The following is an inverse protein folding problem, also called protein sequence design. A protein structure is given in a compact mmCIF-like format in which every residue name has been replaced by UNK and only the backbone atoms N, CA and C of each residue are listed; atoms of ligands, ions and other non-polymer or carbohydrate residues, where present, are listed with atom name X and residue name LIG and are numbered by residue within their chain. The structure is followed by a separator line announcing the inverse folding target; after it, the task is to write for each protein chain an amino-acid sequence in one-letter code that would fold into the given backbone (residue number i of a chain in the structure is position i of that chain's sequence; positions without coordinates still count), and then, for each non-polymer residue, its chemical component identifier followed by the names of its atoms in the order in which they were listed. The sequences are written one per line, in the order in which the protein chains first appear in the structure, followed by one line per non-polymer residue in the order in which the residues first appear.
data_IF_644897805093
#
_entry.id   IF_644897805093
#
_cell.length_a   1.000
_cell.length_b   1.000
_cell.length_c   1.000
_cell.angle_alpha   90.00
_cell.angle_beta   90.00
_cell.angle_gamma   90.00
#
_symmetry.space_group_name_H-M   'P 1'
#
loop_
_entity.id
_entity.type
_entity.pdbx_description
1 polymer ?
#
# COMPACT_ATOMS: atom_id res chain seq x y z
N UNK A 1 30.52 12.42 -39.89
CA UNK A 1 29.56 12.33 -39.44
C UNK A 1 28.27 12.29 -39.98
N UNK A 2 27.65 11.69 -39.68
CA UNK A 2 25.88 11.35 -40.22
C UNK A 2 24.91 12.49 -39.69
N UNK A 3 24.28 13.41 -40.02
CA UNK A 3 23.37 13.86 -39.20
C UNK A 3 22.28 12.83 -39.03
N UNK A 4 21.62 13.09 -37.46
CA UNK A 4 20.57 12.39 -37.11
C UNK A 4 19.52 12.82 -37.32
N UNK A 5 18.67 12.17 -38.42
CA UNK A 5 17.87 12.68 -39.38
C UNK A 5 16.26 12.62 -38.23
N UNK A 6 15.64 13.97 -38.09
CA UNK A 6 14.96 14.28 -36.87
C UNK A 6 13.62 13.58 -37.57
N UNK A 7 12.82 12.84 -36.87
CA UNK A 7 11.41 12.62 -37.25
C UNK A 7 10.85 13.32 -37.25
N UNK A 8 10.12 13.27 -38.67
CA UNK A 8 8.77 14.33 -38.38
C UNK A 8 7.38 13.37 -37.46
N UNK A 9 6.63 14.29 -36.96
CA UNK A 9 6.09 13.92 -35.91
C UNK A 9 4.87 12.85 -36.26
N UNK A 10 4.43 13.23 -37.56
CA UNK A 10 3.16 12.14 -38.26
C UNK A 10 3.89 11.10 -39.12
N UNK A 11 5.10 10.83 -38.86
CA UNK A 11 5.84 9.56 -39.17
C UNK A 11 5.22 8.48 -38.84
N UNK A 12 5.52 6.98 -39.46
CA UNK A 12 5.30 5.79 -39.06
C UNK A 12 6.16 5.58 -37.76
N UNK A 13 7.51 5.75 -38.12
CA UNK A 13 8.76 6.34 -37.35
C UNK A 13 8.38 6.53 -36.29
N UNK A 14 8.06 7.74 -36.12
CA UNK A 14 7.27 8.55 -34.61
C UNK A 14 6.07 7.85 -33.89
N UNK A 15 5.29 7.77 -34.71
CA UNK A 15 4.18 6.99 -33.77
C UNK A 15 5.17 5.57 -33.33
N UNK A 16 5.63 5.03 -34.05
CA UNK A 16 6.29 3.47 -33.20
C UNK A 16 7.19 3.55 -31.97
N UNK A 17 7.45 4.83 -32.08
CA UNK A 17 8.54 5.60 -30.78
C UNK A 17 7.52 5.93 -29.88
N UNK A 18 6.62 6.66 -30.52
CA UNK A 18 5.67 7.16 -29.22
C UNK A 18 5.27 5.98 -28.52
N UNK A 19 4.55 4.70 -29.50
CA UNK A 19 3.68 3.37 -29.19
C UNK A 19 4.78 2.69 -27.71
N UNK A 20 6.14 2.83 -28.02
CA UNK A 20 6.68 2.00 -27.29
C UNK A 20 7.27 2.84 -26.12
N UNK A 21 7.17 4.17 -26.16
CA UNK A 21 7.51 4.70 -24.57
C UNK A 21 6.13 4.81 -24.07
N UNK A 22 5.23 5.18 -24.63
CA UNK A 22 3.37 4.64 -23.71
C UNK A 22 3.71 3.33 -23.34
N UNK A 23 4.22 2.30 -23.91
CA UNK A 23 4.36 0.69 -23.26
C UNK A 23 5.40 0.84 -21.98
N UNK A 24 6.37 1.02 -22.45
CA UNK A 24 7.16 1.46 -21.20
C UNK A 24 7.00 2.09 -20.31
N UNK A 25 6.61 3.26 -20.11
CA UNK A 25 5.72 4.42 -18.99
C UNK A 25 4.83 3.39 -18.29
N UNK A 26 4.20 2.69 -19.07
CA UNK A 26 3.00 1.76 -18.27
C UNK A 26 3.60 1.00 -17.63
N UNK A 27 4.63 0.07 -18.13
CA UNK A 27 5.43 -0.88 -17.33
C UNK A 27 6.01 -0.33 -16.11
N UNK A 28 6.80 0.82 -16.24
CA UNK A 28 7.29 1.20 -15.29
C UNK A 28 6.27 2.42 -14.08
N UNK A 29 5.39 2.61 -14.56
CA UNK A 29 3.90 2.84 -13.50
C UNK A 29 3.80 1.77 -12.96
N UNK A 30 3.75 0.63 -13.58
CA UNK A 30 2.71 -0.60 -12.87
C UNK A 30 4.15 -1.10 -11.83
N UNK A 31 5.67 -1.03 -12.19
CA UNK A 31 6.30 -1.49 -10.95
C UNK A 31 6.54 -0.30 -10.08
N UNK A 32 6.69 1.00 -10.05
CA UNK A 32 6.08 1.98 -9.50
C UNK A 32 5.49 1.83 -8.18
N UNK A 33 3.80 1.66 -8.96
CA UNK A 33 2.42 1.31 -7.73
C UNK A 33 3.11 0.04 -7.03
N UNK A 34 3.51 -1.81 -7.68
CA UNK A 34 3.77 -2.28 -6.69
C UNK A 34 4.61 -2.26 -6.01
N UNK A 35 5.59 -1.09 -6.18
CA UNK A 35 7.05 -1.28 -5.15
C UNK A 35 6.30 0.13 -4.28
N UNK A 36 5.71 1.08 -4.56
CA UNK A 36 4.99 1.81 -3.50
C UNK A 36 3.87 1.17 -2.28
N UNK A 37 3.04 -0.20 -2.58
CA UNK A 37 2.46 -0.81 -2.21
C UNK A 37 3.19 -1.47 -1.18
N UNK A 38 4.23 -2.27 -1.84
CA UNK A 38 4.83 -2.98 -0.67
C UNK A 38 5.62 -2.11 0.73
N UNK A 39 6.20 -0.93 0.11
CA UNK A 39 6.56 0.15 1.08
C UNK A 39 5.64 0.74 1.99
N UNK A 40 4.41 0.88 1.25
CA UNK A 40 3.65 1.28 2.34
C UNK A 40 3.15 0.11 3.03
N UNK A 41 3.30 -0.64 2.95
CA UNK A 41 2.88 -2.25 3.78
C UNK A 41 4.08 -2.36 4.54
N UNK A 42 5.19 -2.28 4.50
CA UNK A 42 6.74 -2.25 4.86
C UNK A 42 6.36 -1.17 6.23
N UNK A 43 6.54 0.24 5.76
CA UNK A 43 6.06 0.47 6.92
C UNK A 43 5.28 0.82 8.14
N UNK A 44 3.96 0.43 7.45
CA UNK A 44 2.43 0.11 8.30
C UNK A 44 3.28 -0.98 9.29
N UNK A 45 3.93 -2.24 8.89
CA UNK A 45 4.56 -3.04 9.81
C UNK A 45 5.70 -2.50 10.79
N UNK A 46 6.54 -1.94 10.38
CA UNK A 46 8.10 -1.03 11.22
C UNK A 46 6.83 -0.97 12.47
N UNK A 47 6.16 -0.06 11.92
CA UNK A 47 5.50 1.17 13.00
C UNK A 47 4.70 0.13 13.93
N UNK A 48 4.27 -1.37 13.19
CA UNK A 48 3.49 -2.27 14.37
C UNK A 48 4.74 -2.62 15.32
N UNK A 49 5.67 -2.79 14.93
CA UNK A 49 7.09 -3.81 15.78
C UNK A 49 7.46 -1.92 16.50
N UNK A 50 7.48 -1.21 16.63
CA UNK A 50 7.93 -0.61 17.10
C UNK A 50 7.30 -0.06 18.58
N UNK A 51 6.07 -0.48 18.42
CA UNK A 51 4.91 -0.59 19.35
C UNK A 51 5.22 -1.79 20.51
N UNK A 52 5.60 -2.77 19.92
CA UNK A 52 5.62 -4.09 20.73
C UNK A 52 6.92 -3.90 22.00
N UNK A 53 6.40 -4.11 23.28
CA UNK A 53 6.96 -4.26 24.40
C UNK A 53 8.12 -5.79 24.05
N UNK A 54 9.23 -5.38 23.54
CA UNK A 54 10.22 -6.48 23.40
C UNK A 54 9.96 -7.64 24.50
N UNK A 55 10.18 -7.09 25.78
CA UNK A 55 10.03 -8.26 27.03
C UNK A 55 8.80 -9.29 26.86
N UNK A 56 7.29 -8.64 26.49
CA UNK A 56 6.30 -9.28 26.33
C UNK A 56 5.71 -10.36 25.08
N UNK A 57 5.85 -11.57 26.02
CA UNK A 57 5.86 -12.65 24.68
C UNK A 57 4.67 -13.09 24.40
N UNK A 58 3.26 -12.43 24.70
CA UNK A 58 2.10 -12.71 24.53
C UNK A 58 1.12 -11.47 24.78
N UNK A 59 0.16 -11.48 23.59
CA UNK A 59 -0.73 -10.04 23.50
C UNK A 59 -1.52 -11.05 23.14
N UNK A 60 -2.95 -10.31 23.49
CA UNK A 60 -4.45 -10.54 23.43
C UNK A 60 -4.69 -9.63 22.33
N UNK A 61 -6.44 -10.04 21.76
CA UNK A 61 -6.99 -9.43 21.22
C UNK A 61 -6.98 -8.34 21.30
N UNK A 62 -7.51 -7.67 22.43
CA UNK A 62 -7.44 -6.42 23.13
C UNK A 62 -6.24 -5.40 23.00
N UNK A 63 -5.41 -6.09 23.12
CA UNK A 63 -4.25 -5.25 22.83
C UNK A 63 -4.17 -5.08 21.28
N UNK A 64 -4.10 -6.07 20.20
CA UNK A 64 -4.46 -5.64 19.08
C UNK A 64 -5.19 -4.22 18.16
N UNK A 65 -6.56 -4.47 19.15
CA UNK A 65 -7.48 -3.49 19.26
C UNK A 65 -6.79 -2.32 19.63
N UNK A 66 -5.93 -2.05 20.52
CA UNK A 66 -5.72 -0.92 21.23
C UNK A 66 -4.10 -0.39 20.43
N UNK A 67 -3.55 -1.18 19.58
CA UNK A 67 -2.73 -1.10 19.03
C UNK A 67 -2.93 -0.26 17.15
N UNK A 68 -4.18 -0.87 16.95
CA UNK A 68 -4.83 -0.50 15.73
C UNK A 68 -5.51 1.15 16.11
N UNK A 69 -6.00 1.12 16.96
CA UNK A 69 -6.51 2.71 17.74
C UNK A 69 -5.76 3.49 17.52
N UNK A 70 -4.07 3.48 18.08
CA UNK A 70 -3.19 4.07 18.48
C UNK A 70 -2.16 4.12 16.69
N UNK A 71 -2.45 3.23 15.80
CA UNK A 71 -2.56 3.33 14.43
C UNK A 71 -3.23 4.35 13.45
N UNK A 72 -4.31 4.48 14.03
CA UNK A 72 -5.24 5.72 13.57
C UNK A 72 -5.14 6.75 13.85
N UNK A 73 -4.91 6.88 15.48
CA UNK A 73 -4.08 8.57 16.10
C UNK A 73 -3.01 8.87 15.60
N UNK A 74 -1.94 8.17 14.89
CA UNK A 74 -0.61 8.38 14.31
C UNK A 74 -0.30 10.33 13.88
N UNK A 75 -1.86 10.43 13.22
CA UNK A 75 -1.47 12.12 12.50
C UNK A 75 -1.81 12.57 13.43
N UNK A 76 -2.68 12.25 14.61
CA UNK A 76 -3.40 13.86 15.45
C UNK A 76 -2.50 15.42 15.61
N UNK A 77 -1.28 14.69 15.91
CA UNK A 77 -0.24 15.61 15.79
C UNK A 77 0.17 16.74 14.42
N UNK A 78 0.29 16.10 13.27
CA UNK A 78 0.37 16.45 12.37
C UNK A 78 -0.72 17.02 11.63
N UNK A 79 -2.14 16.27 12.03
CA UNK A 79 -3.23 17.47 12.04
C UNK A 79 -3.78 18.80 12.98
N UNK A 80 -3.49 18.48 14.00
CA UNK A 80 -3.11 19.51 14.83
C UNK A 80 -2.75 20.59 15.05
N UNK A 81 -1.43 19.92 14.43
CA UNK A 81 -0.26 21.38 13.58
C UNK A 81 -0.86 21.98 12.87
N UNK A 82 -1.05 21.45 11.82
CA UNK A 82 -1.76 22.07 10.77
C UNK A 82 -3.05 23.22 10.77
N UNK A 83 -4.08 22.75 11.73
CA UNK A 83 -4.91 23.42 12.10
C UNK A 83 -4.03 24.60 13.00
N UNK A 84 -3.44 24.56 14.02
CA UNK A 84 -3.22 26.20 14.22
C UNK A 84 -1.91 26.50 13.54
N UNK A 85 -1.65 26.50 12.56
CA UNK A 85 -1.06 27.32 11.43
C UNK A 85 -1.95 28.21 10.80
N UNK A 86 -2.92 26.91 10.28
CA UNK A 86 -3.81 27.72 9.34
C UNK A 86 -4.99 28.47 10.61
N UNK A 87 -4.78 28.90 11.56
CA UNK A 87 -6.04 28.80 12.60
C UNK A 87 -5.19 30.28 13.10
N UNK A 88 -4.19 30.79 12.19
CA UNK A 88 -3.30 31.82 12.74
C UNK A 88 -3.72 32.81 11.58
N UNK A 89 -4.39 33.89 11.89
CA UNK A 89 -5.28 34.83 11.51
C UNK A 89 -4.26 36.22 10.67
N UNK A 90 -4.15 36.07 9.82
CA UNK A 90 -3.49 36.69 8.53
C UNK A 90 -3.71 36.55 7.44
N UNK A 91 -3.02 37.46 6.15
CA UNK A 91 -3.94 37.60 4.96
C UNK A 91 -2.95 36.52 4.18
N UNK A 92 -2.97 35.22 4.63
CA UNK A 92 -2.05 33.87 3.81
C UNK A 92 -3.24 33.05 3.60
N UNK A 93 -3.47 32.37 2.61
CA UNK A 93 -4.53 30.92 2.04
C UNK A 93 -4.01 29.69 3.26
N UNK A 94 -4.62 29.02 2.95
CA UNK A 94 -5.14 27.86 3.39
C UNK A 94 -3.74 27.04 3.51
N UNK A 95 -2.95 27.09 3.87
CA UNK A 95 -1.28 25.97 4.31
C UNK A 95 -1.78 24.74 4.22
N UNK A 96 -0.84 23.69 3.61
CA UNK A 96 -0.98 22.25 3.54
C UNK A 96 -2.08 21.43 3.42
N UNK A 97 -2.93 22.35 2.73
CA UNK A 97 -4.27 21.23 2.32
C UNK A 97 -4.30 20.33 1.47
N UNK A 98 -3.13 20.15 0.29
CA UNK A 98 -3.13 18.68 -0.05
C UNK A 98 -2.61 17.38 0.94
N UNK A 99 -1.57 18.34 1.81
CA UNK A 99 -1.03 17.09 2.56
C UNK A 99 -2.35 16.87 3.56
N UNK A 100 -3.14 17.95 4.94
CA UNK A 100 -4.39 17.33 5.21
C UNK A 100 -5.50 16.68 4.43
N UNK A 101 -5.66 16.57 3.53
CA UNK A 101 -6.55 15.93 2.52
C UNK A 101 -6.47 14.67 2.47
N UNK A 102 -5.03 14.08 2.38
CA UNK A 102 -4.67 13.17 2.14
C UNK A 102 -4.26 12.18 3.05
N UNK A 103 -4.23 12.59 4.22
CA UNK A 103 -4.26 11.94 5.88
C UNK A 103 -5.38 11.87 6.05
N UNK A 104 -6.73 12.76 6.24
CA UNK A 104 -8.06 12.60 5.67
C UNK A 104 -8.72 11.49 5.34
N UNK A 105 -8.43 11.43 4.01
CA UNK A 105 -8.78 10.60 3.13
C UNK A 105 -8.13 8.98 3.37
N UNK A 106 -6.79 8.68 4.10
CA UNK A 106 -6.27 7.74 4.31
C UNK A 106 -6.51 6.97 5.66
N UNK A 107 -6.82 8.17 6.76
CA UNK A 107 -7.77 7.57 8.02
C UNK A 107 -9.32 7.50 8.06
N UNK A 108 -9.87 7.82 6.81
CA UNK A 108 -11.60 7.30 7.09
C UNK A 108 -11.69 6.11 6.22
N UNK A 109 -10.43 5.88 5.13
CA UNK A 109 -10.42 4.42 4.60
C UNK A 109 -9.84 2.95 5.63
N UNK A 110 -8.91 3.93 6.84
CA UNK A 110 -8.36 2.72 7.45
C UNK A 110 -9.10 2.67 8.48
N UNK A 111 -10.01 3.72 9.27
CA UNK A 111 -11.06 4.12 10.27
C UNK A 111 -12.11 2.74 9.10
N UNK A 112 -13.00 2.69 8.36
CA UNK A 112 -13.82 2.19 7.58
C UNK A 112 -13.46 0.84 7.44
N UNK A 113 -12.58 0.17 7.02
CA UNK A 113 -11.42 -1.02 7.11
C UNK A 113 -11.75 -1.17 8.73
N UNK A 114 -11.47 -0.93 9.54
CA UNK A 114 -11.18 -1.33 10.93
C UNK A 114 -12.88 -1.47 11.62
N UNK A 115 -13.67 -0.35 11.29
CA UNK A 115 -15.43 -1.01 11.74
C UNK A 115 -16.00 -1.82 11.08
N UNK A 116 -15.57 -2.26 9.39
CA UNK A 116 -16.53 -2.50 8.69
C UNK A 116 -15.56 -4.29 8.59
N UNK A 117 -14.77 -4.37 7.59
CA UNK A 117 -14.29 -5.43 6.95
C UNK A 117 -12.89 -5.98 7.83
N UNK A 118 -12.63 -5.65 8.79
CA UNK A 118 -11.50 -5.30 9.40
C UNK A 118 -10.29 -5.19 8.65
N UNK A 119 -9.43 -4.44 10.05
CA UNK A 119 -7.93 -4.15 9.44
C UNK A 119 -6.88 -4.69 9.77
N UNK A 120 -6.18 -4.99 8.73
CA UNK A 120 -5.10 -6.12 8.50
C UNK A 120 -3.74 -5.92 9.71
N UNK A 121 -3.43 -6.33 10.36
CA UNK A 121 -1.89 -5.98 11.42
C UNK A 121 -1.18 -7.45 11.60
N UNK A 122 0.20 -7.75 11.67
CA UNK A 122 0.88 -8.21 12.31
C UNK A 122 -0.14 -9.45 13.40
N UNK A 123 0.14 -10.67 13.28
CA UNK A 123 -0.88 -11.92 13.92
C UNK A 123 0.54 -11.95 15.30
N UNK A 124 -0.10 -10.85 16.13
CA UNK A 124 0.60 -10.76 17.42
C UNK A 124 0.01 -11.84 18.32
N UNK A 125 -0.70 -12.24 18.23
CA UNK A 125 -1.23 -13.50 19.12
C UNK A 125 -0.69 -14.66 19.19
N UNK A 126 -0.58 -15.38 18.28
CA UNK A 126 0.75 -16.34 18.28
C UNK A 126 1.91 -15.91 18.31
N UNK A 127 2.45 -17.06 19.38
CA UNK A 127 3.57 -16.69 19.73
C UNK A 127 4.52 -17.06 19.10
N UNK A 128 4.51 -17.84 18.19
CA UNK A 128 5.46 -18.48 16.53
C UNK A 128 5.63 -16.87 15.47
N UNK A 129 4.53 -16.58 15.26
CA UNK A 129 3.93 -15.71 14.51
C UNK A 129 4.80 -14.26 14.81
N UNK A 130 4.71 -13.95 16.29
CA UNK A 130 5.24 -12.76 17.00
C UNK A 130 6.67 -13.23 16.95
N UNK A 131 7.44 -13.86 16.90
CA UNK A 131 8.56 -13.82 17.17
C UNK A 131 9.33 -14.02 15.98
N UNK A 132 8.53 -14.24 14.71
CA UNK A 132 8.83 -13.80 13.60
C UNK A 132 9.03 -12.49 12.66
N UNK A 133 7.69 -12.17 13.61
CA UNK A 133 7.54 -10.56 13.11
C UNK A 133 8.55 -9.72 13.64
N UNK A 134 9.00 -10.16 15.27
CA UNK A 134 10.29 -9.60 15.95
C UNK A 134 11.34 -9.84 15.29
N UNK A 135 11.98 -10.73 14.59
CA UNK A 135 13.05 -10.87 13.86
C UNK A 135 13.13 -10.21 12.63
N UNK A 136 12.12 -9.65 12.35
CA UNK A 136 12.07 -9.39 10.90
C UNK A 136 12.68 -7.92 11.03
N UNK A 137 13.37 -7.39 9.71
CA UNK A 137 14.52 -6.22 9.74
C UNK A 137 14.02 -5.20 9.04
N UNK A 138 12.78 -5.47 8.06
CA UNK A 138 12.15 -4.42 7.42
C UNK A 138 12.50 -4.90 6.27
N UNK A 139 13.24 -6.19 6.12
CA UNK A 139 13.08 -6.58 4.52
C UNK A 139 12.21 -6.42 3.60
N UNK A 140 11.73 -6.03 2.85
CA UNK A 140 10.23 -6.11 1.61
C UNK A 140 10.18 -7.68 1.47
N UNK A 141 11.40 -8.01 1.16
CA UNK A 141 11.24 -9.58 0.43
C UNK A 141 10.86 -10.72 1.39
N UNK A 142 10.73 -10.57 2.68
CA UNK A 142 10.66 -11.41 3.89
C UNK A 142 8.83 -10.93 4.21
N UNK A 143 8.24 -10.34 3.80
CA UNK A 143 6.73 -9.67 4.16
C UNK A 143 5.87 -11.23 3.68
N UNK A 144 5.83 -11.87 2.37
CA UNK A 144 4.97 -12.99 2.54
C UNK A 144 5.38 -13.93 3.66
N UNK A 145 6.61 -13.83 4.42
CA UNK A 145 6.27 -15.24 5.31
C UNK A 145 5.75 -14.32 6.32
N UNK A 146 5.54 -12.77 6.81
CA UNK A 146 4.54 -12.75 7.95
C UNK A 146 3.19 -12.91 7.56
N UNK A 147 2.82 -13.54 8.58
CA UNK A 147 1.21 -13.60 8.83
C UNK A 147 0.78 -12.51 9.52
N UNK A 148 -0.32 -11.99 8.58
CA UNK A 148 -1.31 -11.14 8.73
C UNK A 148 -2.61 -11.52 9.24
N UNK A 149 -3.27 -11.11 10.18
CA UNK A 149 -4.62 -11.19 10.68
C UNK A 149 -5.72 -9.83 10.79
N UNK A 150 -6.69 -10.03 9.83
CA UNK A 150 -7.88 -8.64 10.21
C UNK A 150 -8.34 -8.98 11.80
N UNK A 151 -8.38 -7.77 12.02
CA UNK A 151 -9.03 -7.49 13.15
C UNK A 151 -10.11 -6.56 13.12
N UNK A 152 -11.17 -6.74 13.72
CA UNK A 152 -11.88 -5.56 13.81
C UNK A 152 -12.79 -5.02 15.34
N UNK A 153 -13.24 -3.94 15.68
CA UNK A 153 -13.88 -3.53 16.33
C UNK A 153 -15.07 -4.45 16.77
N UNK A 154 -15.88 -4.80 16.26
CA UNK A 154 -17.14 -5.79 16.48
C UNK A 154 -17.01 -7.18 16.82
N UNK A 155 -15.76 -7.27 16.45
CA UNK A 155 -14.97 -8.31 16.58
C UNK A 155 -14.96 -8.92 18.24
N UNK A 156 -14.37 -8.27 19.00
CA UNK A 156 -14.68 -8.63 20.88
C UNK A 156 -15.80 -9.24 21.37
N UNK A 157 -17.07 -8.68 20.94
CA UNK A 157 -18.43 -9.74 21.45
C UNK A 157 -18.41 -10.90 21.03
N UNK A 158 -17.84 -11.71 19.95
CA UNK A 158 -17.76 -12.86 19.31
C UNK A 158 -17.14 -13.89 19.68
N UNK A 159 -17.17 -14.18 21.48
CA UNK A 159 -16.55 -15.04 21.61
C UNK A 159 -16.93 -16.54 20.91
N UNK A 160 -15.61 -16.71 20.30
CA UNK A 160 -15.71 -18.48 19.82
C UNK A 160 -15.49 -18.95 18.32
N UNK A 161 -15.15 -19.30 17.90
CA UNK A 161 -15.36 -19.90 16.11
C UNK A 161 -14.86 -19.72 15.32
N UNK A 162 -13.98 -20.56 14.52
CA UNK A 162 -13.27 -20.34 12.96
C UNK A 162 -12.59 -19.59 12.67
N UNK A 163 -11.21 -19.79 12.89
CA UNK A 163 -10.28 -19.17 11.39
C UNK A 163 -10.44 -20.25 10.71
N UNK A 164 -11.12 -19.51 9.71
CA UNK A 164 -10.92 -19.58 8.27
C UNK A 164 -10.05 -19.66 7.66
N UNK A 165 -8.99 -20.70 7.04
CA UNK A 165 -8.40 -21.05 6.55
C UNK A 165 -8.39 -20.28 4.97
N UNK A 166 -8.25 -19.18 4.08
CA UNK A 166 -8.24 -18.91 3.07
C UNK A 166 -6.94 -18.95 2.65
N UNK A 167 -6.23 -19.68 2.82
CA UNK A 167 -5.45 -20.42 1.99
C UNK A 167 -5.31 -20.14 0.32
N UNK A 168 -5.50 -19.36 -0.33
CA UNK A 168 -5.37 -19.41 -1.74
C UNK A 168 -3.96 -18.49 -2.60
N UNK A 169 -4.18 -19.50 -2.94
CA UNK A 169 -2.68 -19.08 -3.83
C UNK A 169 -3.56 -18.94 -5.35
N UNK A 170 -3.98 -17.38 -5.24
CA UNK A 170 -4.42 -17.34 -7.21
C UNK A 170 -3.05 -17.07 -7.57
N UNK A 171 -2.25 -17.77 -7.98
CA UNK A 171 -1.67 -16.72 -9.32
C UNK A 171 -2.48 -16.86 -10.53
N UNK A 172 -2.72 -15.83 -10.54
CA UNK A 172 -3.20 -15.04 -11.77
C UNK A 172 -2.30 -14.04 -12.34
N UNK A 173 -1.70 -14.78 -12.97
CA UNK A 173 -0.69 -14.50 -14.25
C UNK A 173 -0.96 -14.42 -15.55
N UNK A 174 -1.83 -13.48 -15.52
CA UNK A 174 -2.73 -12.97 -16.65
C UNK A 174 -1.94 -12.44 -18.12
N UNK A 175 -0.73 -13.69 -18.58
CA UNK A 175 -0.29 -13.42 -19.67
C UNK A 175 -1.05 -13.35 -20.57
N UNK A 176 -1.81 -11.68 -20.83
CA UNK A 176 -2.38 -10.94 -22.14
C UNK A 176 -1.30 -11.60 -23.03
N UNK A 177 -0.99 -12.54 -23.95
CA UNK A 177 -0.79 -12.57 -25.26
C UNK A 177 -1.55 -12.07 -26.11
N UNK A 178 -1.31 -10.78 -26.52
CA UNK A 178 -1.90 -10.08 -27.43
C UNK A 178 -1.31 -10.48 -28.73
N UNK A 179 -1.95 -11.89 -29.63
CA UNK A 179 -1.61 -12.25 -30.44
C UNK A 179 -2.44 -10.74 -31.75
N UNK A 180 -1.13 -9.96 -31.96
CA UNK A 180 -1.31 -9.15 -33.00
C UNK A 180 -1.36 -9.70 -34.32
N UNK A 181 -2.39 -10.18 -34.90
CA UNK A 181 -2.50 -10.36 -36.20
C UNK A 181 -1.57 -9.96 -37.36
N UNK A 182 -0.47 -10.71 -37.79
CA UNK A 182 -0.12 -9.59 -39.30
C UNK A 182 -0.56 -10.08 -40.31
N UNK A 183 -1.48 -8.16 -40.50
CA UNK A 183 -1.72 -8.04 -41.69
C UNK A 183 -0.73 -7.81 -42.64
N UNK A 184 -0.52 -8.86 -43.65
CA UNK A 184 0.35 -8.64 -44.81
C UNK A 184 -0.70 -7.95 -45.57
N UNK A 185 -0.18 -6.48 -46.10
CA UNK A 185 -0.02 -5.81 -47.36
C UNK A 185 0.26 -6.42 -48.60
N UNK A 186 -0.19 -7.26 -49.19
CA UNK A 186 0.19 -7.51 -50.92
C UNK A 186 0.26 -6.66 -51.56
N UNK A 187 1.53 -6.72 -52.32
CA UNK A 187 1.81 -5.61 -53.18
C UNK A 187 1.10 -5.43 -54.28
N UNK A 188 0.77 -4.13 -55.10
CA UNK A 188 0.37 -3.89 -56.28
C UNK A 188 -0.20 -2.25 -56.17
#
# INVERSE_FOLDING_TARGET
MCKEKVCHPFSRKAAYLASQEIRLGKKDRQKSEKAARLNNMGEKLLWFQSQLDPDRTEFTKEDACQFIERYLHRFDSELEQIELVNGIKGRQGRLHGSREAVIKQTLERETALYHGNGFEIPDIINSKHLNTFREWSGDLKKLPNIKLRKISSKGLDRTGGKDEKSGKEEDDDGLVEDSDSETKEDDT
#
